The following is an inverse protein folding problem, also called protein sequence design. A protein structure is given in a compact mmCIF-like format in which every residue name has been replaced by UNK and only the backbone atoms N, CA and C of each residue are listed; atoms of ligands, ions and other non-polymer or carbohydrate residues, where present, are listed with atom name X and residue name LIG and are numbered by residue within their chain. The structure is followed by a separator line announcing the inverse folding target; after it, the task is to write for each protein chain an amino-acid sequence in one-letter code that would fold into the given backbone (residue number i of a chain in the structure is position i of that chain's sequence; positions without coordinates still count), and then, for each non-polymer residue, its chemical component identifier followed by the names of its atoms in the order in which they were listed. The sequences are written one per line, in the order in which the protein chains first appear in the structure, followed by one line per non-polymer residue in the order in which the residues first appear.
data_IF_319305189977
#
_entry.id   IF_319305189977
#
_cell.length_a   1.000
_cell.length_b   1.000
_cell.length_c   1.000
_cell.angle_alpha   90.00
_cell.angle_beta   90.00
_cell.angle_gamma   90.00
#
_symmetry.space_group_name_H-M   'P 1'
#
loop_
_entity.id
_entity.type
_entity.pdbx_description
1 polymer ?
#
# COMPACT_ATOMS: atom_id res chain seq x y z
N UNK A 1 37.46 -45.22 18.75
CA UNK A 1 36.28 -46.52 19.90
C UNK A 1 35.45 -45.85 19.93
N UNK A 2 34.38 -46.77 19.03
CA UNK A 2 33.17 -46.08 19.49
C UNK A 2 32.28 -47.34 20.69
N UNK A 3 32.06 -46.43 21.65
CA UNK A 3 31.50 -46.62 23.01
C UNK A 3 29.58 -46.73 22.40
N UNK A 4 29.83 -48.37 22.20
CA UNK A 4 28.62 -48.89 22.32
C UNK A 4 27.42 -48.76 23.19
N UNK A 5 26.82 -47.42 23.26
CA UNK A 5 25.61 -47.21 24.00
C UNK A 5 24.55 -48.46 24.67
N UNK A 6 24.92 -48.99 25.78
CA UNK A 6 23.48 -49.20 25.88
C UNK A 6 22.48 -49.15 25.95
N UNK A 7 21.57 -49.21 25.20
CA UNK A 7 19.88 -48.35 25.54
C UNK A 7 18.94 -49.50 26.87
N UNK A 8 18.45 -48.74 27.57
CA UNK A 8 17.70 -49.49 28.38
C UNK A 8 16.31 -48.79 28.72
N UNK A 9 15.34 -49.09 28.28
CA UNK A 9 14.05 -48.77 28.92
C UNK A 9 13.30 -49.78 28.76
N UNK A 10 12.75 -49.51 29.72
CA UNK A 10 10.92 -51.19 30.36
C UNK A 10 9.96 -50.33 30.75
N UNK A 11 8.90 -50.49 30.43
CA UNK A 11 7.50 -50.08 30.26
C UNK A 11 6.68 -50.74 31.73
N UNK A 12 6.54 -50.47 32.63
CA UNK A 12 5.77 -51.06 33.57
C UNK A 12 4.13 -51.14 33.88
N UNK A 13 3.25 -51.76 33.48
CA UNK A 13 1.57 -51.01 33.69
C UNK A 13 1.63 -51.80 35.27
N UNK A 14 1.10 -50.72 35.81
CA UNK A 14 0.87 -51.07 37.40
C UNK A 14 -0.90 -51.03 37.70
N UNK A 15 -1.65 -51.49 36.56
CA UNK A 15 -3.26 -51.54 36.60
C UNK A 15 -3.66 -50.37 36.87
N UNK A 16 -4.96 -50.01 36.68
CA UNK A 16 -5.62 -48.79 37.01
C UNK A 16 -5.50 -47.86 36.08
N UNK A 17 -4.69 -47.90 35.00
CA UNK A 17 -4.45 -46.43 34.32
C UNK A 17 -2.79 -45.94 34.64
N UNK A 18 -2.44 -46.70 35.63
CA UNK A 18 -0.83 -46.37 35.68
C UNK A 18 0.01 -46.74 35.20
N UNK A 19 1.06 -46.18 34.75
CA UNK A 19 2.30 -46.91 34.37
C UNK A 19 3.57 -45.88 34.53
N UNK A 20 4.87 -47.29 34.79
CA UNK A 20 6.21 -46.54 34.96
C UNK A 20 6.90 -46.94 33.81
N UNK A 21 7.60 -45.68 33.67
CA UNK A 21 8.79 -45.82 32.21
C UNK A 21 10.12 -45.94 32.97
N UNK A 22 10.92 -46.57 33.04
CA UNK A 22 12.25 -46.79 33.90
C UNK A 22 13.08 -46.57 32.35
N UNK A 23 14.26 -45.29 32.56
CA UNK A 23 15.04 -45.29 31.18
C UNK A 23 16.64 -44.90 31.97
N UNK A 24 17.63 -44.58 30.94
CA UNK A 24 18.88 -44.45 31.65
C UNK A 24 18.76 -42.72 31.83
N UNK A 25 17.59 -42.04 31.52
CA UNK A 25 17.70 -40.79 32.26
C UNK A 25 17.28 -40.74 32.77
N UNK A 26 16.68 -41.73 34.06
CA UNK A 26 15.67 -42.02 35.33
C UNK A 26 14.43 -42.16 35.47
N UNK A 27 13.53 -42.43 36.07
CA UNK A 27 11.83 -43.26 35.90
C UNK A 27 11.21 -41.77 35.52
N UNK A 28 10.23 -42.24 34.63
CA UNK A 28 8.61 -41.65 34.40
C UNK A 28 7.81 -42.27 34.66
N UNK A 29 6.69 -41.44 34.89
CA UNK A 29 5.23 -42.30 34.90
C UNK A 29 4.63 -41.62 33.96
N UNK A 30 3.14 -42.73 34.06
CA UNK A 30 1.98 -41.41 33.68
C UNK A 30 1.05 -42.59 33.98
N UNK A 31 -0.25 -41.39 34.48
CA UNK A 31 -1.61 -41.89 34.93
C UNK A 31 -2.47 -41.49 34.20
N UNK A 32 -3.79 -41.95 33.68
CA UNK A 32 -4.72 -41.47 33.27
C UNK A 32 -5.75 -42.30 33.38
N UNK A 33 -7.15 -41.94 32.89
CA UNK A 33 -8.74 -42.53 32.33
C UNK A 33 -8.41 -42.29 31.06
N UNK A 34 -9.91 -43.03 30.28
CA UNK A 34 -10.50 -42.76 29.04
C UNK A 34 -10.65 -41.17 29.11
N UNK A 35 -10.23 -40.24 28.23
CA UNK A 35 -10.50 -38.58 28.45
C UNK A 35 -9.34 -37.61 29.13
N UNK A 36 -9.11 -38.31 29.99
CA UNK A 36 -7.91 -37.84 30.63
C UNK A 36 -6.30 -38.49 31.58
N UNK A 37 -5.47 -37.88 30.48
CA UNK A 37 -4.04 -38.53 31.11
C UNK A 37 -2.96 -37.49 31.22
N UNK A 38 -2.35 -37.57 32.37
CA UNK A 38 -0.90 -36.92 32.97
C UNK A 38 0.08 -38.05 32.68
N UNK A 39 1.13 -37.42 32.01
CA UNK A 39 2.95 -37.86 31.95
C UNK A 39 3.90 -37.13 32.27
N UNK A 40 4.58 -37.99 33.24
CA UNK A 40 5.71 -37.00 34.04
C UNK A 40 7.12 -38.15 33.27
N UNK A 41 7.60 -37.34 32.42
CA UNK A 41 8.93 -37.96 31.84
C UNK A 41 10.23 -37.68 32.91
N UNK A 42 11.31 -38.77 33.17
CA UNK A 42 12.24 -38.58 33.48
C UNK A 42 13.17 -37.56 33.15
N UNK A 43 12.85 -36.73 32.44
CA UNK A 43 14.03 -35.18 31.76
C UNK A 43 12.51 -34.17 32.47
N UNK A 44 11.77 -34.15 33.29
CA UNK A 44 11.49 -33.35 34.01
C UNK A 44 9.76 -32.81 33.34
N UNK A 45 9.66 -33.49 32.28
CA UNK A 45 8.60 -32.58 31.03
C UNK A 45 7.25 -32.97 31.71
N UNK A 46 6.47 -32.23 31.97
CA UNK A 46 5.05 -32.59 31.86
C UNK A 46 3.89 -32.59 30.87
N UNK A 47 3.40 -33.62 30.46
CA UNK A 47 2.04 -34.15 29.59
C UNK A 47 1.20 -33.78 30.42
N UNK A 48 -0.13 -32.75 29.99
CA UNK A 48 -1.52 -32.87 30.35
C UNK A 48 -2.58 -33.61 28.66
N UNK A 49 -2.65 -34.28 28.73
CA UNK A 49 -4.01 -34.98 27.56
C UNK A 49 -5.09 -35.24 27.88
N UNK A 50 -5.50 -34.27 27.62
CA UNK A 50 -7.49 -34.11 27.50
C UNK A 50 -8.29 -34.81 26.20
N UNK A 51 -9.11 -35.72 25.96
CA UNK A 51 -9.56 -36.54 25.03
C UNK A 51 -10.88 -36.53 24.99
N UNK A 52 -12.07 -36.14 24.31
CA UNK A 52 -13.33 -36.77 24.32
C UNK A 52 -13.28 -38.32 23.46
N UNK A 53 -13.97 -39.39 24.33
CA UNK A 53 -13.68 -40.51 23.75
C UNK A 53 -14.70 -40.78 23.23
N UNK A 54 -14.73 -41.05 21.47
CA UNK A 54 -15.75 -41.68 20.57
C UNK A 54 -15.34 -40.47 19.42
N UNK A 55 -14.55 -39.43 19.77
CA UNK A 55 -14.64 -38.66 18.70
C UNK A 55 -13.40 -38.33 18.10
N UNK A 56 -12.75 -38.85 18.56
CA UNK A 56 -10.86 -38.60 17.99
C UNK A 56 -10.38 -37.41 18.49
N UNK A 57 -10.78 -36.27 18.76
CA UNK A 57 -10.38 -35.27 19.74
C UNK A 57 -9.54 -34.78 20.82
N UNK A 58 -8.27 -34.66 20.86
CA UNK A 58 -7.57 -34.96 22.11
C UNK A 58 -6.75 -33.38 21.96
N UNK A 59 -6.38 -32.94 22.89
CA UNK A 59 -5.87 -31.36 23.63
C UNK A 59 -4.54 -31.96 24.31
N UNK A 60 -3.35 -31.52 24.03
CA UNK A 60 -2.49 -31.99 24.85
C UNK A 60 -1.37 -30.69 25.17
N UNK A 61 -1.08 -30.21 26.28
CA UNK A 61 -0.50 -28.96 26.93
C UNK A 61 0.96 -29.73 27.62
N UNK A 62 1.56 -29.27 27.42
CA UNK A 62 2.95 -29.32 27.69
C UNK A 62 3.79 -28.27 28.08
N UNK A 63 4.28 -28.65 29.80
CA UNK A 63 5.03 -27.19 30.36
C UNK A 63 6.57 -28.06 30.47
N UNK A 64 7.37 -27.10 29.87
CA UNK A 64 8.71 -26.99 29.74
C UNK A 64 9.31 -25.65 30.57
N UNK A 65 10.12 -26.10 31.98
CA UNK A 65 10.52 -25.58 32.61
C UNK A 65 11.96 -24.66 31.66
N UNK A 66 11.55 -24.30 31.18
CA UNK A 66 12.92 -23.21 30.70
C UNK A 66 14.03 -23.17 31.58
N UNK A 67 14.85 -24.25 31.33
CA UNK A 67 16.44 -23.77 31.66
C UNK A 67 17.05 -23.09 30.37
N UNK A 68 17.50 -21.98 30.14
CA UNK A 68 18.44 -21.18 29.91
C UNK A 68 18.84 -21.99 28.33
N UNK A 69 18.33 -21.80 27.05
CA UNK A 69 18.88 -22.06 25.90
C UNK A 69 19.93 -20.52 25.50
N UNK A 70 21.76 -21.14 25.92
CA UNK A 70 22.35 -20.33 25.29
C UNK A 70 22.79 -19.83 24.21
N UNK A 71 22.56 -18.65 23.23
CA UNK A 71 23.09 -18.12 21.99
C UNK A 71 22.85 -19.51 21.22
N UNK A 72 21.67 -18.98 20.06
CA UNK A 72 21.51 -19.06 18.81
C UNK A 72 21.93 -17.39 18.63
N UNK A 73 22.15 -17.30 17.33
CA UNK A 73 22.00 -15.68 17.23
C UNK A 73 20.91 -15.07 16.84
N UNK A 74 20.12 -14.66 17.28
CA UNK A 74 18.83 -14.17 17.36
C UNK A 74 18.51 -13.65 16.17
N UNK A 75 18.13 -13.46 15.28
CA UNK A 75 18.07 -13.01 14.29
C UNK A 75 16.52 -12.16 14.50
N UNK A 76 17.65 -11.14 15.09
CA UNK A 76 16.43 -10.14 15.70
C UNK A 76 16.45 -9.56 14.43
N UNK A 77 15.58 -9.16 13.38
CA UNK A 77 14.99 -8.04 12.47
C UNK A 77 15.23 -7.22 13.82
N UNK A 78 16.74 -6.32 13.92
CA UNK A 78 16.30 -4.98 14.22
C UNK A 78 15.65 -4.44 13.40
N UNK A 79 14.65 -3.81 13.99
CA UNK A 79 13.61 -2.83 13.26
C UNK A 79 14.40 -1.48 12.85
N UNK A 80 15.27 -1.84 12.47
CA UNK A 80 15.74 0.10 12.03
C UNK A 80 15.19 0.96 12.08
N UNK A 81 15.24 2.05 12.91
CA UNK A 81 14.76 3.34 12.53
C UNK A 81 14.60 3.56 11.12
N UNK A 82 14.05 3.36 10.42
CA UNK A 82 14.21 3.66 9.06
C UNK A 82 14.23 5.10 8.68
N UNK A 83 14.93 5.81 8.86
CA UNK A 83 14.85 7.37 8.54
C UNK A 83 14.47 7.40 6.94
N UNK A 84 13.15 7.86 7.35
CA UNK A 84 12.25 7.66 5.83
C UNK A 84 11.83 8.88 6.15
N UNK A 85 11.32 9.51 4.86
CA UNK A 85 10.45 10.83 4.68
C UNK A 85 9.43 10.28 3.91
N UNK A 86 7.77 11.18 4.37
CA UNK A 86 6.84 11.06 3.23
C UNK A 86 6.41 11.67 2.57
N UNK A 87 6.13 11.39 1.00
CA UNK A 87 5.81 12.36 -0.04
C UNK A 87 4.27 12.79 0.29
N UNK A 88 4.14 13.93 1.07
CA UNK A 88 2.35 14.34 0.90
C UNK A 88 2.66 15.52 0.81
N UNK A 89 1.26 15.99 0.03
CA UNK A 89 0.61 17.39 -0.37
C UNK A 89 0.26 17.85 1.26
N UNK A 90 0.27 19.11 1.02
CA UNK A 90 -0.39 19.70 2.28
C UNK A 90 -1.70 19.44 2.37
N UNK A 91 -2.11 20.21 4.20
CA UNK A 91 -3.47 20.29 3.84
C UNK A 91 -4.00 20.90 3.62
N UNK A 92 -5.57 20.19 3.31
CA UNK A 92 -6.68 20.74 2.00
C UNK A 92 -6.89 22.36 2.26
N UNK A 93 -6.62 23.07 3.15
CA UNK A 93 -7.12 24.49 3.44
C UNK A 93 -6.29 25.32 2.98
N UNK A 94 -4.76 24.96 2.66
CA UNK A 94 -3.83 25.58 1.89
C UNK A 94 -3.63 25.69 0.40
N UNK A 95 -4.75 24.69 -0.11
CA UNK A 95 -5.69 24.85 -1.56
C UNK A 95 -6.59 25.51 -1.85
N UNK A 96 -6.91 26.19 -1.17
CA UNK A 96 -7.71 27.39 -1.28
C UNK A 96 -7.66 28.71 -1.98
N UNK A 97 -7.13 29.01 -2.93
CA UNK A 97 -6.96 30.16 -3.18
C UNK A 97 -8.25 30.67 -2.93
N UNK A 98 -8.46 32.65 -2.96
CA UNK A 98 -9.45 33.70 -2.30
C UNK A 98 -10.46 33.29 -3.51
N UNK A 99 -9.59 33.27 -4.88
CA UNK A 99 -10.68 33.48 -6.06
C UNK A 99 -11.77 32.34 -6.44
N UNK A 100 -11.35 31.18 -5.85
CA UNK A 100 -12.11 29.74 -5.71
C UNK A 100 -12.89 29.65 -4.41
N UNK A 101 -12.84 30.49 -3.48
CA UNK A 101 -13.43 30.13 -2.30
C UNK A 101 -15.00 29.55 -2.56
N UNK A 102 -15.78 30.69 -3.25
CA UNK A 102 -17.59 30.42 -3.49
C UNK A 102 -17.46 28.93 -4.34
N UNK A 103 -16.41 28.91 -5.47
CA UNK A 103 -16.71 27.57 -6.15
C UNK A 103 -16.31 26.31 -4.75
N UNK A 104 -15.72 26.55 -4.42
CA UNK A 104 -15.25 25.17 -3.27
C UNK A 104 -15.99 25.01 -2.35
N UNK A 105 -16.76 26.58 -2.20
CA UNK A 105 -17.78 25.91 -0.63
C UNK A 105 -19.10 25.43 -1.63
N UNK A 106 -19.27 25.64 -2.82
CA UNK A 106 -20.44 25.02 -3.53
C UNK A 106 -20.23 23.73 -3.36
N UNK A 107 -18.82 22.87 -4.15
CA UNK A 107 -18.91 21.81 -4.38
C UNK A 107 -18.17 21.41 -2.37
N UNK A 108 -17.94 21.52 -2.14
CA UNK A 108 -17.59 21.15 -0.35
C UNK A 108 -18.83 20.15 -0.12
N UNK A 109 -20.05 21.33 -0.45
CA UNK A 109 -21.51 20.77 0.33
C UNK A 109 -21.85 19.78 -0.43
N UNK A 110 -21.57 19.89 -1.76
CA UNK A 110 -22.19 18.88 -2.56
C UNK A 110 -21.75 17.58 -2.26
N UNK A 111 -20.09 17.38 -1.64
CA UNK A 111 -19.23 16.49 -1.66
C UNK A 111 -19.57 15.80 -0.41
N UNK A 112 -20.06 17.10 0.64
CA UNK A 112 -20.40 16.37 2.39
C UNK A 112 -21.80 15.73 2.55
N UNK A 113 -22.96 16.57 1.42
CA UNK A 113 -24.02 15.87 1.16
C UNK A 113 -24.39 14.50 1.19
N UNK A 114 -23.83 14.37 -0.57
CA UNK A 114 -23.66 12.99 -0.60
C UNK A 114 -22.88 11.81 0.43
N UNK A 115 -21.88 12.41 1.01
CA UNK A 115 -21.31 11.48 2.17
C UNK A 115 -22.42 11.09 3.08
N UNK A 116 -22.57 12.36 3.71
CA UNK A 116 -24.00 12.15 4.60
C UNK A 116 -24.99 11.17 4.09
N UNK A 117 -25.56 11.01 3.26
CA UNK A 117 -26.66 10.45 2.59
C UNK A 117 -25.76 8.94 2.29
N UNK A 118 -24.83 8.93 1.74
CA UNK A 118 -23.89 7.41 1.93
C UNK A 118 -24.47 6.49 3.13
N UNK A 119 -23.76 7.80 4.55
CA UNK A 119 -23.43 7.22 5.33
C UNK A 119 -24.80 6.63 6.04
N UNK A 120 -26.46 7.58 5.74
CA UNK A 120 -27.61 7.33 6.43
C UNK A 120 -28.23 6.05 5.43
N UNK A 121 -27.63 6.00 4.00
CA UNK A 121 -28.20 4.39 3.76
C UNK A 121 -27.31 3.22 4.16
N UNK A 122 -26.46 3.44 5.03
CA UNK A 122 -25.21 2.34 5.41
C UNK A 122 -26.08 2.06 6.73
N UNK A 123 -26.16 2.97 7.54
CA UNK A 123 -26.78 3.11 8.87
C UNK A 123 -28.13 2.50 8.67
N UNK A 124 -29.21 2.92 7.91
CA UNK A 124 -30.60 2.26 7.87
C UNK A 124 -30.40 0.93 7.14
N UNK A 125 -29.44 0.81 6.34
CA UNK A 125 -29.78 -0.93 6.51
C UNK A 125 -29.13 -1.54 7.58
N UNK A 126 -28.82 -1.01 8.03
CA UNK A 126 -27.56 -1.99 9.38
C UNK A 126 -28.95 -1.73 10.64
N UNK A 127 -29.15 -0.71 10.40
CA UNK A 127 -30.69 -1.02 12.05
C UNK A 127 -31.87 -1.53 11.04
N UNK A 128 -31.79 -1.94 10.16
CA UNK A 128 -32.88 -1.99 9.12
C UNK A 128 -33.24 -3.44 9.29
N UNK A 129 -31.84 -4.52 9.91
CA UNK A 129 -31.89 -5.65 10.25
C UNK A 129 -32.29 -5.82 11.46
N UNK A 130 -32.06 -5.77 12.19
CA UNK A 130 -32.46 -5.38 13.85
C UNK A 130 -34.02 -4.84 14.24
N UNK A 131 -33.90 -4.18 13.24
CA UNK A 131 -35.51 -3.25 13.52
C UNK A 131 -36.26 -3.14 12.14
N UNK A 132 -37.21 -3.64 11.44
CA UNK A 132 -37.53 -3.80 9.88
C UNK A 132 -37.67 -2.18 9.07
N UNK A 133 -38.50 -1.07 10.51
CA UNK A 133 -38.97 0.24 10.32
C UNK A 133 -37.81 1.07 9.78
N UNK A 134 -36.63 0.67 10.39
CA UNK A 134 -35.58 1.41 9.51
C UNK A 134 -35.39 1.41 7.99
N UNK A 135 -35.74 -0.26 7.52
CA UNK A 135 -35.60 -0.25 5.54
C UNK A 135 -36.53 0.74 5.06
N UNK A 136 -37.56 1.43 5.89
CA UNK A 136 -38.35 2.77 4.82
C UNK A 136 -37.66 3.72 5.00
N UNK A 137 -36.57 3.93 6.18
CA UNK A 137 -35.86 5.15 5.18
C UNK A 137 -34.98 5.01 4.70
N UNK A 138 -33.94 3.99 4.56
CA UNK A 138 -33.38 3.14 3.48
C UNK A 138 -34.32 3.62 2.21
N UNK A 139 -35.31 3.10 1.75
CA UNK A 139 -36.32 3.21 0.86
C UNK A 139 -36.58 4.56 0.01
N UNK A 140 -36.54 5.32 0.96
CA UNK A 140 -37.03 6.95 0.88
C UNK A 140 -35.71 7.66 0.85
N UNK A 141 -34.71 7.30 1.28
CA UNK A 141 -33.35 7.98 0.42
C UNK A 141 -32.20 7.65 -0.56
N UNK A 142 -32.83 6.24 -1.19
CA UNK A 142 -32.60 6.14 -1.91
C UNK A 142 -32.95 6.73 -3.51
N UNK A 143 -34.35 7.24 -3.67
CA UNK A 143 -34.48 7.73 -5.13
C UNK A 143 -33.83 9.68 -4.65
N UNK A 144 -34.18 9.94 -3.28
CA UNK A 144 -33.38 11.23 -2.90
C UNK A 144 -31.66 11.78 -3.34
N UNK A 145 -30.91 10.20 -3.27
CA UNK A 145 -29.82 10.21 -3.48
C UNK A 145 -29.37 9.96 -4.88
N UNK A 146 -30.27 9.20 -5.73
CA UNK A 146 -30.00 9.09 -6.89
C UNK A 146 -30.59 10.61 -7.62
N UNK A 147 -31.68 11.20 -7.32
CA UNK A 147 -32.24 12.80 -7.64
C UNK A 147 -30.81 13.75 -7.26
N UNK A 148 -30.20 13.92 -6.30
CA UNK A 148 -29.26 14.39 -5.59
C UNK A 148 -28.23 14.18 -6.57
N UNK A 149 -27.39 13.05 -7.04
CA UNK A 149 -26.38 12.68 -7.71
C UNK A 149 -26.76 12.90 -9.13
N UNK A 150 -27.80 13.37 -9.77
CA UNK A 150 -28.21 13.45 -11.12
C UNK A 150 -28.69 15.36 -11.92
N UNK A 151 -29.14 15.55 -10.48
CA UNK A 151 -29.57 16.65 -10.93
C UNK A 151 -28.34 17.84 -9.99
N UNK A 152 -27.96 18.00 -8.97
CA UNK A 152 -27.27 18.92 -8.29
C UNK A 152 -25.55 18.68 -9.08
N UNK A 153 -25.65 19.35 -10.23
CA UNK A 153 -24.03 20.27 -11.08
C UNK A 153 -24.32 21.55 -11.27
N UNK A 154 -22.50 21.54 -10.58
CA UNK A 154 -22.02 22.95 -10.94
C UNK A 154 -21.84 22.42 -12.65
N UNK A 155 -22.53 23.77 -13.38
CA UNK A 155 -22.12 23.92 -15.05
C UNK A 155 -20.79 24.66 -14.53
N UNK A 156 -19.77 23.99 -15.50
CA UNK A 156 -18.54 24.82 -16.14
C UNK A 156 -18.33 24.66 -17.44
N UNK A 157 -19.01 25.73 -18.05
CA UNK A 157 -18.51 26.07 -19.96
C UNK A 157 -17.77 27.15 -19.60
N UNK A 158 -16.78 25.75 -20.62
CA UNK A 158 -15.23 26.93 -21.14
C UNK A 158 -15.46 27.48 -22.49
N UNK A 159 -15.05 28.47 -22.79
CA UNK A 159 -14.68 29.15 -24.47
C UNK A 159 -13.55 29.84 -24.39
N UNK A 160 -12.81 29.34 -25.42
CA UNK A 160 -11.40 28.88 -25.55
C UNK A 160 -11.22 29.67 -26.62
N UNK A 161 -10.45 30.75 -26.65
CA UNK A 161 -9.59 31.43 -27.91
C UNK A 161 -8.41 30.74 -27.92
N UNK A 162 -7.92 31.30 -29.37
CA UNK A 162 -6.79 30.29 -30.15
C UNK A 162 -5.87 30.11 -29.44
N UNK A 163 -5.73 31.02 -28.41
CA UNK A 163 -4.26 30.23 -27.77
C UNK A 163 -4.47 29.52 -26.42
N UNK A 164 -5.94 29.63 -25.66
CA UNK A 164 -6.08 28.86 -24.97
C UNK A 164 -6.50 27.55 -25.38
N UNK A 165 -6.91 27.41 -26.28
CA UNK A 165 -7.06 26.48 -27.26
C UNK A 165 -5.54 25.15 -27.56
N UNK A 166 -4.72 26.25 -27.46
CA UNK A 166 -3.50 25.47 -28.47
C UNK A 166 -3.05 25.38 -26.94
N UNK A 167 -2.74 25.57 -25.79
CA UNK A 167 -2.59 25.25 -24.76
C UNK A 167 -3.30 24.04 -23.94
N UNK A 168 -4.79 23.71 -24.28
CA UNK A 168 -5.68 23.21 -23.74
C UNK A 168 -5.04 21.83 -24.67
N UNK A 169 -5.20 21.96 -26.06
CA UNK A 169 -4.55 20.41 -26.82
C UNK A 169 -2.69 20.23 -26.40
N UNK A 170 -2.29 20.65 -25.68
CA UNK A 170 -1.15 20.61 -25.37
C UNK A 170 -0.53 20.05 -23.82
N UNK A 171 -1.59 20.11 -23.46
CA UNK A 171 -2.20 19.25 -21.62
C UNK A 171 -2.84 18.23 -22.07
N UNK A 172 -3.69 18.48 -23.19
CA UNK A 172 -4.24 16.93 -23.22
C UNK A 172 -3.00 15.53 -24.43
N UNK A 173 -1.79 16.36 -25.00
CA UNK A 173 -0.72 15.59 -25.31
C UNK A 173 -0.22 15.35 -24.10
N UNK A 174 0.11 16.42 -23.27
CA UNK A 174 1.28 15.96 -22.03
C UNK A 174 0.62 14.52 -21.54
N UNK A 175 -0.98 14.81 -21.03
CA UNK A 175 -1.64 14.05 -20.40
C UNK A 175 -1.90 12.38 -21.12
N UNK A 176 -1.62 12.47 -22.40
CA UNK A 176 -1.75 11.22 -23.75
C UNK A 176 0.25 10.35 -23.32
N UNK A 177 0.57 11.18 -23.40
CA UNK A 177 2.21 10.67 -23.09
C UNK A 177 2.28 10.04 -21.86
N UNK A 178 1.74 10.56 -20.76
CA UNK A 178 1.59 10.06 -19.42
C UNK A 178 0.90 8.47 -19.26
N UNK A 179 -0.35 8.52 -20.42
CA UNK A 179 -1.24 7.34 -20.11
C UNK A 179 -0.49 6.29 -20.87
N UNK A 180 0.19 6.71 -21.95
CA UNK A 180 1.14 5.79 -22.53
C UNK A 180 2.03 5.00 -21.97
N UNK A 181 2.78 5.07 -20.80
CA UNK A 181 3.38 3.96 -19.95
C UNK A 181 2.44 3.59 -19.80
N UNK A 182 3.07 1.87 -20.02
CA UNK A 182 3.09 0.80 -19.22
C UNK A 182 2.18 0.82 -17.39
N UNK A 183 3.00 1.65 -16.57
CA UNK A 183 2.87 1.46 -15.58
C UNK A 183 3.30 2.92 -14.81
N UNK A 184 2.65 3.13 -14.38
CA UNK A 184 2.70 4.30 -13.54
C UNK A 184 2.62 4.31 -11.74
N UNK A 185 3.59 4.30 -11.13
CA UNK A 185 3.68 4.78 -9.99
C UNK A 185 3.28 5.88 -9.34
N UNK A 186 2.58 6.27 -7.93
CA UNK A 186 3.46 7.50 -7.15
C UNK A 186 3.99 6.93 -6.12
N UNK A 187 5.17 7.57 -5.58
CA UNK A 187 5.83 7.38 -4.51
C UNK A 187 5.31 8.01 -3.39
N UNK A 188 5.46 7.10 -2.73
CA UNK A 188 4.48 7.78 -1.14
C UNK A 188 5.37 8.02 0.01
N UNK A 189 6.60 7.23 -0.19
CA UNK A 189 7.55 6.79 0.86
C UNK A 189 9.04 6.96 0.42
N UNK A 190 10.15 7.37 1.17
CA UNK A 190 11.50 6.97 0.82
C UNK A 190 12.10 6.43 1.93
N UNK A 191 12.98 5.64 2.36
CA UNK A 191 13.63 5.44 3.17
C UNK A 191 14.95 5.48 2.81
N UNK A 192 16.06 5.46 3.72
CA UNK A 192 17.72 5.60 3.52
C UNK A 192 18.00 4.56 4.22
N UNK A 193 18.36 3.36 3.51
CA UNK A 193 19.13 2.15 3.43
C UNK A 193 20.10 2.07 4.31
N UNK A 194 20.36 1.53 5.46
CA UNK A 194 21.27 1.42 6.20
C UNK A 194 22.72 0.31 5.65
N UNK A 195 21.95 -0.82 5.59
CA UNK A 195 22.65 -1.73 4.38
C UNK A 195 22.23 -2.01 3.23
N UNK A 196 23.36 -1.61 2.45
CA UNK A 196 23.28 -1.86 1.32
C UNK A 196 23.82 -3.25 0.75
N UNK A 197 24.05 -3.91 1.66
CA UNK A 197 24.48 -5.48 1.24
C UNK A 197 22.84 -6.32 0.90
N UNK A 198 21.97 -5.96 2.25
CA UNK A 198 20.86 -6.59 2.21
C UNK A 198 19.44 -6.25 1.00
N UNK A 199 19.81 -4.92 0.89
CA UNK A 199 18.99 -4.02 -0.32
C UNK A 199 19.63 -3.64 -1.93
N UNK A 200 19.68 -4.97 -2.30
CA UNK A 200 20.82 -5.03 -3.87
C UNK A 200 21.52 -4.02 -3.96
N UNK A 201 22.24 -3.44 -3.21
CA UNK A 201 23.26 -2.28 -3.66
C UNK A 201 22.41 -0.98 -3.09
N UNK A 202 20.93 -0.75 -3.00
CA UNK A 202 20.13 0.68 -3.38
C UNK A 202 20.58 0.86 -1.84
N UNK A 203 21.05 2.55 -2.19
CA UNK A 203 20.83 3.63 -0.78
C UNK A 203 19.58 4.16 -0.42
N UNK A 204 18.44 3.59 -1.51
CA UNK A 204 17.08 4.20 -0.58
C UNK A 204 16.22 3.03 -1.43
N UNK A 205 14.92 2.78 -0.36
CA UNK A 205 14.31 2.03 -0.78
C UNK A 205 13.00 2.90 -1.16
N UNK A 206 11.58 2.80 -1.62
CA UNK A 206 10.62 3.32 -1.83
C UNK A 206 9.40 2.49 -1.27
N UNK A 207 8.31 3.07 -1.03
CA UNK A 207 7.07 2.74 -0.99
C UNK A 207 6.17 3.33 -2.25
N UNK A 208 5.65 2.18 -3.03
CA UNK A 208 4.92 3.06 -4.12
C UNK A 208 3.34 2.51 -4.47
N UNK A 209 2.77 3.24 -4.83
CA UNK A 209 1.33 2.27 -5.72
C UNK A 209 1.12 2.48 -7.12
N UNK A 210 0.47 1.75 -7.67
CA UNK A 210 0.21 1.97 -9.18
C UNK A 210 -1.02 3.13 -9.10
N UNK A 211 -1.08 4.24 -10.13
CA UNK A 211 -2.20 4.63 -10.31
C UNK A 211 -2.21 4.76 -11.57
N UNK A 212 -3.43 5.44 -12.59
CA UNK A 212 -4.22 5.31 -13.62
C UNK A 212 -4.76 6.73 -14.10
N UNK A 213 -4.60 7.18 -15.09
CA UNK A 213 -4.92 8.19 -15.41
C UNK A 213 -6.27 8.36 -16.21
N UNK A 214 -7.35 8.21 -15.78
CA UNK A 214 -8.50 8.14 -16.31
C UNK A 214 -9.48 9.55 -17.05
N UNK A 215 -10.51 9.57 -18.50
CA UNK A 215 -10.91 10.23 -19.00
C UNK A 215 -12.22 10.53 -18.01
N UNK A 216 -12.35 10.94 -16.87
CA UNK A 216 -13.67 10.97 -15.89
C UNK A 216 -13.84 12.86 -15.61
N UNK A 217 -14.98 12.89 -15.94
CA UNK A 217 -15.29 14.20 -14.73
C UNK A 217 -16.17 13.63 -13.05
N UNK A 218 -16.25 14.84 -12.15
CA UNK A 218 -16.69 13.79 -10.92
C UNK A 218 -18.37 13.84 -10.84
N UNK A 219 -19.17 13.71 -10.26
CA UNK A 219 -20.46 13.12 -10.79
C UNK A 219 -21.51 14.56 -10.38
N UNK A 220 -20.59 15.66 -9.53
CA UNK A 220 -21.09 17.28 -9.38
C UNK A 220 -21.02 18.22 -10.65
N UNK A 221 -20.02 18.04 -11.17
CA UNK A 221 -19.39 19.38 -12.32
C UNK A 221 -20.08 18.34 -14.03
N UNK A 222 -20.93 19.64 -14.43
CA UNK A 222 -21.11 19.48 -15.90
C UNK A 222 -20.21 19.83 -16.06
N UNK A 223 -19.38 20.05 -18.04
CA UNK A 223 -18.83 20.60 -18.15
C UNK A 223 -18.72 20.01 -19.73
N UNK A 224 -18.24 20.98 -20.77
CA UNK A 224 -18.18 20.60 -22.25
C UNK A 224 -16.83 20.32 -22.40
N UNK A 225 -15.73 20.46 -21.70
CA UNK A 225 -14.44 19.81 -21.90
C UNK A 225 -13.68 18.23 -21.44
N UNK A 226 -12.98 18.03 -22.01
CA UNK A 226 -12.19 16.53 -21.24
C UNK A 226 -11.96 17.18 -19.83
N UNK A 227 -12.23 16.13 -18.76
CA UNK A 227 -11.30 16.21 -17.64
C UNK A 227 -10.81 14.94 -17.16
N UNK A 228 -9.74 14.81 -16.81
CA UNK A 228 -9.15 14.08 -16.23
C UNK A 228 -9.11 13.72 -14.66
N UNK A 229 -9.02 12.43 -14.77
CA UNK A 229 -9.28 11.69 -13.52
C UNK A 229 -7.60 10.89 -12.50
N UNK A 230 -7.13 11.18 -11.45
CA UNK A 230 -5.92 10.54 -10.77
C UNK A 230 -6.53 10.35 -9.80
N UNK A 231 -6.39 8.72 -9.21
CA UNK A 231 -7.11 8.40 -7.98
C UNK A 231 -5.30 8.06 -6.83
N UNK A 232 -4.45 9.09 -6.16
CA UNK A 232 -3.57 8.83 -5.65
C UNK A 232 -3.62 8.03 -3.88
N UNK A 233 -2.66 8.03 -3.26
CA UNK A 233 -2.89 7.03 -2.07
C UNK A 233 -3.79 7.47 -0.99
N UNK A 234 -3.96 9.04 -0.87
CA UNK A 234 -4.46 10.13 -0.03
C UNK A 234 -5.68 10.82 -0.64
N UNK A 235 -5.30 11.55 -1.63
CA UNK A 235 -6.17 12.61 -2.44
C UNK A 235 -6.58 11.98 -3.50
N UNK A 236 -7.64 12.44 -4.38
CA UNK A 236 -8.11 12.15 -5.67
C UNK A 236 -7.77 13.26 -6.58
N UNK A 237 -7.25 13.74 -7.60
CA UNK A 237 -7.02 14.93 -8.60
C UNK A 237 -8.52 14.88 -9.63
N UNK A 238 -9.15 15.57 -9.84
CA UNK A 238 -9.58 16.22 -11.26
C UNK A 238 -9.21 17.72 -12.09
N UNK A 239 -8.44 16.79 -12.83
CA UNK A 239 -7.40 18.30 -13.79
C UNK A 239 -8.71 18.68 -14.63
N UNK A 240 -8.87 19.59 -14.96
CA UNK A 240 -9.35 20.91 -15.94
C UNK A 240 -8.33 21.77 -16.37
N UNK A 241 -8.55 22.25 -17.21
CA UNK A 241 -8.32 23.16 -18.44
C UNK A 241 -7.41 24.22 -17.43
N UNK A 242 -8.35 24.88 -16.75
CA UNK A 242 -7.52 25.72 -15.28
C UNK A 242 -6.68 25.59 -14.29
N UNK A 243 -7.52 24.66 -14.19
CA UNK A 243 -7.25 24.45 -12.58
C UNK A 243 -6.99 22.74 -12.17
N UNK A 244 -6.83 22.22 -11.07
CA UNK A 244 -6.73 21.19 -10.44
C UNK A 244 -7.60 20.63 -9.49
N UNK A 245 -8.63 19.98 -9.12
CA UNK A 245 -9.77 19.97 -8.15
C UNK A 245 -8.99 18.73 -7.56
N UNK A 246 -8.62 19.08 -5.96
CA UNK A 246 -7.97 18.00 -4.69
C UNK A 246 -9.09 17.32 -3.98
N UNK A 247 -9.41 16.34 -3.52
CA UNK A 247 -10.81 16.15 -2.57
C UNK A 247 -9.65 15.15 -2.07
N UNK A 248 -9.52 15.54 -0.62
CA UNK A 248 -9.04 14.82 0.82
C UNK A 248 -10.27 14.56 1.37
N UNK A 249 -10.09 13.55 1.97
CA UNK A 249 -10.96 13.12 3.16
C UNK A 249 -12.56 13.51 3.28
N UNK A 250 -12.82 14.44 2.26
CA UNK A 250 -14.48 14.62 1.77
C UNK A 250 -14.01 16.50 2.03
N UNK A 251 -13.34 16.96 1.66
CA UNK A 251 -12.97 18.29 1.77
C UNK A 251 -12.54 18.91 0.58
N UNK A 252 -12.78 19.19 -0.76
CA UNK A 252 -12.06 19.93 -2.02
C UNK A 252 -11.24 21.20 -1.57
N UNK A 253 -10.16 21.44 -2.06
CA UNK A 253 -9.58 22.59 -2.67
C UNK A 253 -9.74 22.38 -4.36
N UNK A 254 -8.66 23.58 -4.60
CA UNK A 254 -8.73 24.08 -6.13
C UNK A 254 -6.83 24.46 -5.90
N UNK A 255 -6.19 24.23 -7.21
CA UNK A 255 -5.11 24.73 -7.44
C UNK A 255 -5.16 24.94 -9.11
N UNK A 256 -4.25 26.41 -9.21
CA UNK A 256 -4.14 26.67 -10.66
C UNK A 256 -3.63 25.82 -11.74
N UNK A 257 -4.00 25.25 -12.60
CA UNK A 257 -2.65 24.78 -13.63
C UNK A 257 -1.41 25.30 -13.80
N UNK A 258 -1.67 26.55 -13.85
CA UNK A 258 -0.30 27.47 -14.12
C UNK A 258 0.52 27.62 -12.86
N UNK A 259 0.04 26.87 -11.76
CA UNK A 259 1.33 27.71 -10.92
C UNK A 259 2.22 26.20 -10.43
N UNK A 260 1.53 25.13 -10.83
CA UNK A 260 2.32 23.87 -10.95
C UNK A 260 3.77 23.94 -11.43
N UNK A 261 4.89 23.17 -10.77
CA UNK A 261 6.57 23.24 -10.90
C UNK A 261 6.11 21.42 -10.81
N UNK A 262 6.95 22.01 -12.56
CA UNK A 262 7.28 20.24 -12.76
C UNK A 262 8.68 20.36 -13.04
N UNK A 263 9.43 19.15 -11.79
CA UNK A 263 10.42 18.78 -12.39
C UNK A 263 10.61 17.52 -12.68
N UNK A 264 11.12 17.19 -13.72
CA UNK A 264 11.50 15.88 -14.52
C UNK A 264 13.11 15.46 -14.43
N UNK A 265 13.21 14.34 -14.06
CA UNK A 265 14.72 13.49 -14.25
C UNK A 265 14.06 11.80 -14.44
N UNK A 266 15.33 11.39 -14.04
CA UNK A 266 15.99 10.02 -14.50
C UNK A 266 16.17 9.14 -12.68
N UNK A 267 15.64 8.17 -12.79
CA UNK A 267 16.33 7.03 -11.71
C UNK A 267 16.87 5.84 -12.35
N UNK A 268 18.04 5.39 -11.35
CA UNK A 268 18.32 4.03 -11.91
C UNK A 268 17.40 3.34 -10.43
N UNK A 269 16.36 2.80 -10.86
CA UNK A 269 15.83 1.68 -9.85
C UNK A 269 15.93 0.19 -10.05
N UNK A 270 16.50 -0.58 -8.60
CA UNK A 270 16.53 -1.84 -8.57
C UNK A 270 14.81 -2.66 -8.52
N UNK A 271 14.14 -2.88 -9.44
CA UNK A 271 13.53 -4.06 -9.56
C UNK A 271 12.99 -5.20 -8.73
N UNK A 272 12.76 -4.98 -7.88
CA UNK A 272 11.83 -6.38 -6.99
C UNK A 272 11.46 -7.24 -7.44
N UNK A 273 10.02 -6.72 -8.49
CA UNK A 273 9.27 -7.90 -8.66
C UNK A 273 9.30 -7.80 -10.46
N UNK A 274 8.22 -7.86 -10.95
CA UNK A 274 7.65 -8.08 -12.45
C UNK A 274 8.28 -6.43 -12.88
N UNK A 275 8.95 -6.52 -14.07
CA UNK A 275 9.79 -5.68 -14.75
C UNK A 275 8.76 -5.08 -15.63
N UNK A 276 8.14 -3.45 -15.87
CA UNK A 276 7.72 -2.71 -17.15
C UNK A 276 7.60 -3.85 -18.56
N UNK A 277 6.73 -3.76 -19.34
CA UNK A 277 6.97 -4.44 -20.55
C UNK A 277 8.00 -3.07 -22.01
N UNK A 278 7.76 -1.62 -21.16
CA UNK A 278 8.50 -0.71 -21.64
C UNK A 278 9.50 0.27 -21.02
N UNK A 279 10.18 -0.82 -19.75
CA UNK A 279 11.21 -0.52 -18.77
C UNK A 279 12.15 -0.37 -19.71
N UNK A 280 13.16 0.45 -19.66
CA UNK A 280 14.59 0.05 -20.44
C UNK A 280 15.36 -0.72 -18.98
N UNK A 281 16.17 -1.70 -19.20
CA UNK A 281 16.90 -2.33 -17.87
C UNK A 281 18.49 -2.17 -18.26
N UNK A 282 18.89 -1.67 -17.36
CA UNK A 282 20.64 -0.72 -18.00
C UNK A 282 21.38 -2.02 -17.13
N UNK A 283 21.16 -2.44 -16.03
CA UNK A 283 22.10 -3.44 -15.30
C UNK A 283 21.45 -4.48 -14.61
N UNK A 284 21.97 -5.37 -14.10
CA UNK A 284 21.70 -6.27 -13.08
C UNK A 284 22.36 -6.66 -11.67
N UNK A 285 21.84 -5.93 -10.84
CA UNK A 285 22.31 -6.53 -9.41
C UNK A 285 21.90 -7.65 -8.41
N UNK A 286 22.81 -8.15 -7.83
CA UNK A 286 22.26 -9.29 -7.12
C UNK A 286 21.12 -8.55 -5.46
N UNK A 287 20.09 -9.58 -5.30
CA UNK A 287 19.34 -9.56 -4.26
C UNK A 287 20.15 -8.81 -3.15
N UNK A 288 21.24 -9.94 -2.37
CA UNK A 288 22.60 -9.71 -1.42
C UNK A 288 23.80 -9.53 -2.33
N UNK A 289 24.30 -8.24 -2.10
CA UNK A 289 25.71 -8.42 -2.53
C UNK A 289 26.53 -7.68 -1.73
N UNK A 290 27.82 -8.39 -1.48
CA UNK A 290 29.05 -7.39 -0.84
C UNK A 290 29.67 -6.36 -1.10
N UNK A 291 30.12 -5.47 -0.77
CA UNK A 291 30.78 -4.26 -0.81
C UNK A 291 31.69 -4.38 -1.75
N UNK A 292 32.04 -4.63 -2.66
CA UNK A 292 31.79 -4.86 -4.31
C UNK A 292 31.15 -4.71 -5.19
N UNK A 293 29.68 -4.43 -5.01
CA UNK A 293 28.66 -5.51 -5.67
C UNK A 293 28.49 -6.67 -6.46
N UNK A 294 29.60 -7.65 -6.06
CA UNK A 294 29.63 -9.22 -6.34
C UNK A 294 28.61 -9.58 -5.15
N UNK A 295 27.96 -11.14 -5.74
CA UNK A 295 26.74 -12.21 -5.06
C UNK A 295 27.69 -12.41 -4.18
N UNK A 296 26.76 -11.96 -2.76
CA UNK A 296 26.79 -12.68 -1.41
C UNK A 296 26.43 -14.32 -1.40
N UNK A 297 27.36 -15.09 -1.37
CA UNK A 297 27.11 -16.97 -1.86
C UNK A 297 26.77 -17.13 -0.21
N UNK A 298 26.57 -16.58 0.72
CA UNK A 298 26.41 -16.96 1.98
C UNK A 298 24.68 -17.33 2.40
N UNK A 299 23.91 -16.14 0.91
CA UNK A 299 22.81 -16.49 0.85
C UNK A 299 22.30 -17.30 -0.38
N UNK A 300 21.50 -18.31 -0.23
CA UNK A 300 20.94 -19.55 -0.89
C UNK A 300 19.92 -18.75 -1.88
N UNK A 301 18.97 -17.95 -1.64
CA UNK A 301 17.78 -17.47 -2.43
C UNK A 301 18.55 -15.90 -2.60
N UNK A 302 20.17 -16.02 -3.16
CA UNK A 302 20.22 -14.62 -4.40
C UNK A 302 20.26 -14.75 -5.60
N UNK A 303 19.03 -14.21 -5.41
CA UNK A 303 18.58 -13.98 -7.22
C UNK A 303 19.30 -12.73 -7.81
N UNK A 304 19.49 -12.52 -9.23
CA UNK A 304 19.58 -11.26 -9.93
C UNK A 304 18.51 -10.39 -9.99
N UNK A 305 18.35 -9.17 -9.89
CA UNK A 305 17.39 -8.33 -9.93
C UNK A 305 17.65 -7.41 -10.74
N UNK A 306 16.73 -6.53 -12.32
CA UNK A 306 17.31 -5.79 -13.16
C UNK A 306 17.37 -4.10 -12.63
N UNK A 307 18.10 -3.75 -12.76
CA UNK A 307 17.95 -2.09 -12.43
C UNK A 307 17.76 -1.24 -13.93
N UNK A 308 16.54 -0.95 -13.56
CA UNK A 308 15.28 -0.20 -14.59
C UNK A 308 15.79 1.70 -14.60
N UNK A 309 16.12 1.61 -15.63
CA UNK A 309 16.05 3.21 -16.21
C UNK A 309 14.32 3.94 -15.69
N UNK A 310 13.65 4.36 -14.93
CA UNK A 310 12.36 4.94 -14.78
C UNK A 310 12.74 6.45 -14.91
N UNK A 311 11.49 6.96 -15.26
CA UNK A 311 11.30 8.57 -15.84
C UNK A 311 10.78 8.82 -13.82
N UNK A 312 11.52 10.16 -13.84
CA UNK A 312 11.08 10.56 -12.45
C UNK A 312 10.22 12.24 -12.96
N UNK A 313 8.66 12.52 -12.31
CA UNK A 313 8.29 13.40 -12.39
C UNK A 313 7.98 13.90 -11.21
N UNK A 314 8.21 15.26 -10.57
CA UNK A 314 7.71 15.66 -9.32
C UNK A 314 6.63 16.62 -9.85
N UNK A 315 5.19 17.22 -8.81
CA UNK A 315 4.93 17.90 -9.44
C UNK A 315 4.42 19.00 -7.99
N UNK A 316 4.96 19.91 -7.75
CA UNK A 316 4.51 20.83 -6.82
C UNK A 316 4.15 21.80 -6.75
N UNK A 317 3.65 22.41 -5.89
CA UNK A 317 2.62 23.88 -6.12
C UNK A 317 3.04 24.97 -4.96
N UNK A 318 2.87 26.07 -4.69
CA UNK A 318 3.07 27.01 -3.72
C UNK A 318 1.84 26.46 -2.68
N UNK A 319 1.05 26.45 -3.19
CA UNK A 319 -0.15 25.89 -2.26
C UNK A 319 0.07 24.55 -1.61
N UNK A 320 1.06 23.85 -1.94
CA UNK A 320 1.66 22.87 -1.58
C UNK A 320 1.39 21.24 -1.76
N UNK A 321 0.73 21.43 -3.13
CA UNK A 321 0.82 19.77 -3.74
C UNK A 321 2.14 19.45 -3.47
N UNK A 322 2.16 18.07 -3.41
CA UNK A 322 3.70 17.22 -3.61
C UNK A 322 3.85 15.84 -3.56
N UNK A 323 3.74 15.92 -5.28
CA UNK A 323 3.16 14.20 -6.17
C UNK A 323 4.52 13.93 -6.46
N UNK A 324 5.26 12.95 -6.36
CA UNK A 324 6.20 12.45 -7.06
C UNK A 324 5.80 10.86 -7.57
N UNK A 325 5.90 10.76 -8.99
CA UNK A 325 5.53 10.24 -10.17
C UNK A 325 6.62 9.27 -10.58
N UNK A 326 7.07 7.82 -10.50
CA UNK A 326 7.86 7.68 -11.44
C UNK A 326 6.61 6.78 -12.82
N UNK A 327 7.52 7.01 -14.03
CA UNK A 327 6.93 6.55 -15.21
C UNK A 327 7.80 5.37 -15.61
N UNK A 328 7.46 4.23 -15.86
CA UNK A 328 8.14 2.87 -16.28
C UNK A 328 8.86 3.24 -17.92
N UNK A 329 8.39 4.16 -19.12
CA UNK A 329 8.85 4.56 -20.00
C UNK A 329 10.18 5.77 -19.80
N UNK A 330 11.70 5.67 -19.82
CA UNK A 330 12.04 6.73 -19.79
C UNK A 330 12.23 7.91 -21.19
N UNK A 331 11.89 7.07 -22.38
CA UNK A 331 11.53 7.86 -23.57
C UNK A 331 10.17 8.92 -23.44
N UNK A 332 9.19 8.19 -22.72
CA UNK A 332 8.14 8.64 -22.96
C UNK A 332 8.20 10.10 -21.64
N UNK A 333 9.04 9.90 -20.71
CA UNK A 333 8.73 10.91 -19.72
C UNK A 333 9.99 12.02 -20.92
N UNK A 334 11.03 11.43 -21.56
CA UNK A 334 11.85 12.64 -22.12
C UNK A 334 11.13 13.26 -23.30
N UNK A 335 10.16 12.79 -23.64
CA UNK A 335 9.21 13.40 -24.75
C UNK A 335 8.19 14.37 -23.97
N UNK A 336 7.42 13.60 -22.90
CA UNK A 336 7.03 14.95 -21.80
C UNK A 336 7.84 16.05 -21.39
N UNK A 337 9.09 16.14 -20.96
CA UNK A 337 9.89 16.83 -20.72
C UNK A 337 9.70 17.92 -22.11
N UNK A 338 10.04 17.62 -23.01
CA UNK A 338 10.24 18.10 -24.53
C UNK A 338 9.10 19.43 -24.71
N UNK A 339 7.95 18.64 -24.48
CA UNK A 339 6.72 19.45 -24.78
C UNK A 339 6.54 20.21 -23.36
N UNK A 340 6.80 19.53 -22.09
CA UNK A 340 6.61 21.23 -21.47
C UNK A 340 7.76 22.15 -21.48
N UNK A 341 8.85 21.45 -21.99
CA UNK A 341 9.60 23.11 -22.35
C UNK A 341 9.27 23.83 -23.16
N UNK A 342 9.12 23.25 -23.94
CA UNK A 342 8.21 24.00 -25.36
C UNK A 342 7.14 24.98 -25.13
N UNK A 343 6.10 24.31 -23.98
CA UNK A 343 4.88 24.72 -23.48
C UNK A 343 5.56 26.47 -22.47
N UNK A 344 6.36 26.36 -21.92
CA UNK A 344 7.33 27.40 -21.16
C UNK A 344 7.72 27.93 -21.78
N UNK A 345 8.37 27.93 -22.79
CA UNK A 345 9.14 28.94 -23.69
C UNK A 345 7.70 29.97 -24.36
N UNK A 346 7.17 29.19 -24.69
CA UNK A 346 5.61 29.61 -25.74
C UNK A 346 4.79 30.85 -24.34
N UNK A 347 5.12 31.02 -23.37
CA UNK A 347 4.15 31.90 -22.29
C UNK A 347 5.21 32.83 -21.99
N UNK A 348 6.61 33.01 -22.17
CA UNK A 348 7.79 33.88 -22.03
C UNK A 348 8.13 34.84 -23.79
#
# INVERSE_FOLDING_TARGET
MYIMGFRYRKSINLGGGFRINLSKSGVGYSWGVPGYRVTRTANGQTRKTYSIPGTGLSFTENSNKNKNSINRPNNKIVQEKREGYSIESADIENFETAEYSDFINIITSIVQMNRYLNIGLIVSIILGCIIPMFMIIAVLLCPFKIYFRYFKKVNLSYEFDQYESELHSNIKKLISILQGNSIIWQVNEVYKNSNLKINAGASESIQRNIIRILKKSPFYISTNVDCFYVKLKKEELYILPDKILIISKGKVGAINVNSLDIIIDSVHFVESETVSRDATVIEYTWKYVNKNGSPDKRFKDNRQLPVCKYGTISFKSKEGLNILVHCSSINKTSEFLSLSNKIIETKS
#
